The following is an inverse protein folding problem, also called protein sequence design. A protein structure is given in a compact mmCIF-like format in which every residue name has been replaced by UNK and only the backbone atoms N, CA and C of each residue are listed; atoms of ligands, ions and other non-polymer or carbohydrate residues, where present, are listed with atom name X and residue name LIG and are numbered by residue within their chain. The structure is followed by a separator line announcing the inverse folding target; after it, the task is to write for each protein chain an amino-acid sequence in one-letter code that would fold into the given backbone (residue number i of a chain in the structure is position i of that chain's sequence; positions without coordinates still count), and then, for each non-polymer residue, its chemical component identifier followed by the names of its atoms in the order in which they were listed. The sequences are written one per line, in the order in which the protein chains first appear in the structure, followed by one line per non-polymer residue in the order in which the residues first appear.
data_IF_277345781765
#
_entry.id   IF_277345781765
#
_cell.length_a   1.000
_cell.length_b   1.000
_cell.length_c   1.000
_cell.angle_alpha   90.00
_cell.angle_beta   90.00
_cell.angle_gamma   90.00
#
_symmetry.space_group_name_H-M   'P 1'
#
loop_
_entity.id
_entity.type
_entity.pdbx_description
1 polymer ?
#
# COMPACT_ATOMS: atom_id res chain seq x y z
N UNK A 1 16.84 -75.48 -21.76
CA UNK A 1 16.07 -74.20 -22.73
C UNK A 1 15.80 -73.25 -22.12
N UNK A 2 16.98 -72.17 -21.02
CA UNK A 2 16.54 -71.64 -19.72
C UNK A 2 16.11 -70.40 -19.94
N UNK A 3 14.86 -69.99 -19.77
CA UNK A 3 14.68 -68.10 -19.86
C UNK A 3 15.05 -67.69 -18.45
N UNK A 4 15.68 -66.78 -18.90
CA UNK A 4 16.22 -65.76 -18.03
C UNK A 4 14.92 -64.77 -17.69
N UNK A 5 14.20 -64.43 -16.70
CA UNK A 5 13.61 -63.54 -16.21
C UNK A 5 14.97 -62.07 -15.64
N UNK A 6 14.37 -61.10 -16.53
CA UNK A 6 15.36 -59.97 -16.33
C UNK A 6 14.23 -59.35 -15.33
N UNK A 7 14.41 -59.31 -13.84
CA UNK A 7 13.86 -57.89 -13.00
C UNK A 7 14.11 -56.95 -12.82
N UNK A 8 13.75 -55.75 -13.67
CA UNK A 8 14.17 -54.07 -14.13
C UNK A 8 13.36 -53.76 -12.52
N UNK A 9 14.39 -53.47 -11.69
CA UNK A 9 13.99 -52.76 -10.74
C UNK A 9 13.51 -50.96 -10.84
N UNK A 10 12.57 -50.46 -10.76
CA UNK A 10 12.64 -49.16 -10.89
C UNK A 10 12.88 -48.64 -9.15
N UNK A 11 13.61 -47.81 -9.40
CA UNK A 11 14.48 -46.74 -8.19
C UNK A 11 13.31 -45.93 -8.67
N UNK A 12 12.47 -45.61 -7.55
CA UNK A 12 11.46 -44.07 -7.60
C UNK A 12 12.76 -43.25 -6.52
N UNK A 13 13.27 -42.32 -7.25
CA UNK A 13 13.71 -40.92 -6.66
C UNK A 13 12.59 -40.13 -6.02
N UNK A 14 12.24 -40.42 -4.95
CA UNK A 14 11.18 -39.12 -4.02
C UNK A 14 11.91 -37.97 -3.75
N UNK A 15 12.28 -37.17 -4.64
CA UNK A 15 12.86 -35.85 -4.49
C UNK A 15 12.09 -35.15 -3.42
N UNK A 16 12.28 -35.28 -2.26
CA UNK A 16 11.80 -34.68 -1.19
C UNK A 16 11.77 -32.92 -0.78
N UNK A 17 10.42 -32.46 -1.50
CA UNK A 17 10.67 -31.29 -1.52
C UNK A 17 10.28 -30.62 0.05
N UNK A 18 11.16 -30.79 1.00
CA UNK A 18 11.10 -30.56 2.41
C UNK A 18 12.28 -29.77 2.92
N UNK A 19 11.94 -28.34 2.52
CA UNK A 19 13.09 -27.08 3.28
C UNK A 19 12.38 -25.86 3.20
N UNK A 20 11.55 -25.78 2.75
CA UNK A 20 10.93 -24.02 3.05
C UNK A 20 10.03 -24.27 4.03
N UNK A 21 9.14 -25.20 4.69
CA UNK A 21 7.96 -24.81 5.99
C UNK A 21 8.70 -24.79 7.26
N UNK A 22 10.19 -24.73 7.78
CA UNK A 22 10.93 -24.92 8.79
C UNK A 22 10.99 -23.54 9.53
N UNK A 23 10.62 -22.45 8.57
CA UNK A 23 10.93 -21.28 9.35
C UNK A 23 9.37 -20.11 9.49
N UNK A 24 8.53 -20.52 9.37
CA UNK A 24 7.07 -19.67 9.58
C UNK A 24 6.47 -20.29 11.02
N UNK A 25 6.01 -19.78 11.64
CA UNK A 25 5.68 -19.91 13.15
C UNK A 25 3.76 -20.06 12.17
N UNK A 26 3.35 -21.00 12.62
CA UNK A 26 1.77 -20.92 12.58
C UNK A 26 1.04 -19.77 13.66
N UNK A 27 1.40 -19.90 14.30
CA UNK A 27 0.66 -19.34 16.01
C UNK A 27 0.70 -17.55 15.95
N UNK A 28 1.95 -16.63 15.09
CA UNK A 28 1.60 -15.33 15.41
C UNK A 28 2.25 -14.81 14.31
N UNK A 29 1.38 -14.20 13.20
CA UNK A 29 2.36 -13.39 12.20
C UNK A 29 2.61 -14.86 11.52
N UNK A 30 1.68 -15.26 10.88
CA UNK A 30 1.77 -16.57 10.15
C UNK A 30 2.83 -16.52 8.96
N UNK A 31 2.61 -15.79 8.04
CA UNK A 31 3.71 -15.38 6.91
C UNK A 31 4.82 -14.39 7.21
N UNK A 32 4.86 -14.59 8.58
CA UNK A 32 6.60 -13.62 8.89
C UNK A 32 7.61 -14.91 9.02
N UNK A 33 8.44 -14.74 8.69
CA UNK A 33 9.66 -15.29 9.52
C UNK A 33 10.22 -15.10 10.55
N UNK A 34 10.67 -16.22 11.88
CA UNK A 34 11.04 -15.69 13.02
C UNK A 34 12.86 -15.22 12.20
N UNK A 35 12.20 -13.28 12.38
CA UNK A 35 13.38 -12.77 12.12
C UNK A 35 13.18 -11.41 13.08
N UNK A 36 14.09 -10.45 13.16
CA UNK A 36 14.47 -9.50 13.73
C UNK A 36 13.40 -8.25 13.50
N UNK A 37 12.53 -8.03 12.48
CA UNK A 37 11.47 -7.19 12.33
C UNK A 37 10.23 -7.82 12.85
N UNK A 38 10.07 -8.89 12.80
CA UNK A 38 8.84 -9.85 13.96
C UNK A 38 8.89 -9.40 14.96
N UNK A 39 10.49 -9.88 15.45
CA UNK A 39 10.60 -9.78 17.45
C UNK A 39 10.23 -8.08 17.77
N UNK A 40 10.77 -7.61 16.82
CA UNK A 40 10.68 -6.31 17.15
C UNK A 40 8.68 -5.61 17.36
N UNK A 41 8.41 -5.78 16.28
CA UNK A 41 6.97 -5.77 16.46
C UNK A 41 6.11 -6.53 17.56
N UNK A 42 6.36 -7.70 17.81
CA UNK A 42 5.42 -8.84 18.59
C UNK A 42 6.30 -8.00 19.91
N UNK A 43 7.32 -7.74 20.29
CA UNK A 43 7.91 -7.21 21.72
C UNK A 43 7.44 -5.62 21.82
N UNK A 44 7.22 -4.98 20.67
CA UNK A 44 6.70 -3.23 20.80
C UNK A 44 5.30 -3.44 21.42
N UNK A 45 4.39 -3.93 20.75
CA UNK A 45 2.93 -4.57 21.31
C UNK A 45 3.14 -4.97 22.36
N UNK A 46 3.49 -6.02 22.71
CA UNK A 46 3.53 -6.87 24.49
C UNK A 46 4.26 -5.28 25.39
N UNK A 47 4.83 -4.71 25.13
CA UNK A 47 5.44 -3.93 25.96
C UNK A 47 4.68 -2.96 25.93
N UNK A 48 3.91 -2.45 24.99
CA UNK A 48 2.84 -1.19 24.90
C UNK A 48 1.82 -1.22 25.38
N UNK A 49 1.39 -2.84 25.70
CA UNK A 49 0.13 -3.05 25.82
C UNK A 49 0.26 -3.77 27.53
N UNK A 50 0.99 -4.14 28.40
CA UNK A 50 1.21 -4.31 29.64
C UNK A 50 1.07 -3.50 30.48
N UNK A 51 0.24 -3.19 31.51
CA UNK A 51 0.07 -1.97 32.18
C UNK A 51 1.12 -2.25 33.80
N UNK A 52 1.87 -2.93 33.34
CA UNK A 52 3.07 -3.14 34.51
C UNK A 52 4.51 -2.72 33.94
N UNK A 53 4.37 -2.51 32.76
CA UNK A 53 5.51 -2.00 32.15
C UNK A 53 5.52 -0.29 31.85
N UNK A 54 7.20 0.51 32.22
CA UNK A 54 7.38 1.71 32.05
C UNK A 54 6.94 2.32 30.86
N UNK A 55 6.76 1.26 29.65
CA UNK A 55 6.74 1.38 28.26
C UNK A 55 4.84 1.13 27.77
N UNK A 56 4.32 1.15 28.79
CA UNK A 56 2.79 1.17 28.53
C UNK A 56 2.22 2.33 28.20
N UNK A 57 1.33 1.74 26.66
CA UNK A 57 0.56 2.80 26.17
C UNK A 57 -0.77 3.28 26.87
N UNK A 58 -1.82 3.84 27.19
CA UNK A 58 -2.91 3.92 27.00
C UNK A 58 -3.57 3.45 26.09
N UNK A 59 -4.95 3.04 25.83
CA UNK A 59 -5.58 2.51 24.59
C UNK A 59 -5.90 3.55 23.57
N UNK A 60 -6.47 5.06 23.89
CA UNK A 60 -6.67 5.82 23.70
C UNK A 60 -5.27 6.66 23.13
N UNK A 61 -3.92 6.16 22.96
CA UNK A 61 -3.12 6.54 22.40
C UNK A 61 -2.13 5.58 21.84
N UNK A 62 -3.06 4.32 21.68
CA UNK A 62 -2.34 3.27 20.74
C UNK A 62 -2.72 3.41 19.15
N UNK A 63 -2.14 4.39 18.43
CA UNK A 63 -2.34 4.74 17.26
C UNK A 63 -1.47 4.18 16.30
N UNK A 64 -1.37 3.48 15.80
CA UNK A 64 -0.48 3.31 14.40
C UNK A 64 -1.18 3.71 13.26
N UNK A 65 -0.34 4.57 12.42
CA UNK A 65 -0.34 4.96 11.23
C UNK A 65 0.56 4.20 9.82
N UNK A 66 -0.26 4.02 8.63
CA UNK A 66 0.38 3.31 7.82
C UNK A 66 0.41 3.92 6.25
N UNK A 67 1.49 4.25 5.39
CA UNK A 67 1.18 4.03 4.52
C UNK A 67 0.65 2.98 3.61
N UNK A 68 0.16 3.29 1.93
CA UNK A 68 -0.52 2.54 1.30
C UNK A 68 0.33 1.57 0.37
N UNK A 69 0.51 2.48 -0.56
CA UNK A 69 1.53 2.30 -1.76
C UNK A 69 2.58 1.39 -1.44
N UNK A 70 3.01 0.24 -1.81
CA UNK A 70 4.32 -0.11 -1.26
C UNK A 70 4.60 -0.38 -0.09
N UNK A 71 3.69 -0.19 1.05
CA UNK A 71 3.51 -0.65 2.78
C UNK A 71 2.21 -1.73 2.77
N UNK A 72 1.59 -1.76 1.97
CA UNK A 72 -0.30 -2.79 2.48
C UNK A 72 -0.49 -3.33 1.03
N UNK A 73 -0.28 -2.83 -0.05
CA UNK A 73 -0.03 -3.89 -1.49
C UNK A 73 1.01 -3.46 -2.14
N UNK A 74 1.36 -3.76 -3.35
CA UNK A 74 1.95 -3.39 -4.34
C UNK A 74 2.24 -2.63 -5.24
N UNK A 75 3.01 -1.68 -5.82
CA UNK A 75 2.53 -0.14 -5.91
C UNK A 75 3.74 -0.14 -7.36
N UNK A 76 4.30 -1.36 -7.85
CA UNK A 76 5.07 -1.36 -9.11
C UNK A 76 4.06 -2.40 -10.45
N UNK A 77 4.45 -1.81 -11.40
CA UNK A 77 5.42 -1.18 -12.28
C UNK A 77 5.32 0.83 -12.49
N UNK A 78 4.17 0.93 -11.99
CA UNK A 78 2.89 2.31 -11.64
C UNK A 78 2.12 2.10 -10.66
N UNK A 79 1.69 2.95 -9.60
CA UNK A 79 0.67 3.29 -8.75
C UNK A 79 -0.52 2.80 -9.22
N UNK A 80 -1.30 2.07 -8.62
CA UNK A 80 -2.20 1.25 -9.26
C UNK A 80 -3.17 2.65 -9.79
N UNK A 81 -3.35 3.14 -8.07
CA UNK A 81 -4.46 4.22 -9.07
C UNK A 81 -4.36 4.79 -10.70
N UNK A 82 -3.16 5.13 -11.04
CA UNK A 82 -2.54 5.48 -12.07
C UNK A 82 -2.94 4.56 -13.13
N UNK A 83 -2.72 3.08 -13.11
CA UNK A 83 -3.50 2.16 -13.56
C UNK A 83 -5.00 2.34 -13.93
N UNK A 84 -5.54 2.46 -13.03
CA UNK A 84 -7.20 3.23 -13.29
C UNK A 84 -7.47 3.98 -13.61
N UNK A 85 -6.60 5.20 -13.67
CA UNK A 85 -6.83 6.54 -14.26
C UNK A 85 -6.46 6.75 -16.26
N UNK A 86 -5.19 5.51 -16.38
CA UNK A 86 -5.08 5.35 -17.47
C UNK A 86 -6.35 4.60 -18.45
N UNK A 87 -6.81 3.19 -17.61
CA UNK A 87 -7.71 2.83 -18.34
C UNK A 87 -8.69 3.88 -18.57
N UNK A 88 -9.59 4.61 -17.45
CA UNK A 88 -10.73 5.39 -17.60
C UNK A 88 -10.21 6.14 -18.81
N UNK A 89 -9.44 7.03 -18.90
CA UNK A 89 -8.99 7.49 -20.36
C UNK A 89 -9.16 6.68 -21.66
N UNK A 90 -9.05 5.92 -21.78
CA UNK A 90 -9.30 4.86 -22.80
C UNK A 90 -10.72 4.47 -22.89
N UNK A 91 -11.57 4.00 -21.96
CA UNK A 91 -12.90 4.15 -21.59
C UNK A 91 -13.77 5.12 -22.33
N UNK A 92 -13.00 6.40 -21.79
CA UNK A 92 -13.60 7.84 -22.02
C UNK A 92 -13.26 7.84 -23.63
N UNK A 93 -12.31 8.07 -23.95
CA UNK A 93 -12.21 8.33 -25.38
C UNK A 93 -13.01 8.53 -26.12
N UNK A 94 -14.06 7.38 -26.59
CA UNK A 94 -14.78 7.27 -27.51
C UNK A 94 -15.99 8.39 -27.54
N UNK A 95 -16.13 8.84 -25.86
CA UNK A 95 -16.95 10.19 -26.00
C UNK A 95 -15.66 11.71 -26.39
N UNK A 96 -14.91 11.32 -26.44
CA UNK A 96 -13.89 12.62 -26.54
C UNK A 96 -12.71 12.18 -27.49
N UNK A 97 -13.50 11.99 -29.14
CA UNK A 97 -12.86 11.91 -30.32
C UNK A 97 -11.39 12.62 -30.51
N UNK A 98 -11.74 14.21 -29.85
CA UNK A 98 -10.39 14.82 -29.72
C UNK A 98 -9.12 14.27 -29.24
N UNK A 99 -9.25 13.25 -27.99
CA UNK A 99 -8.16 13.04 -27.89
C UNK A 99 -7.04 12.09 -28.06
N UNK A 100 -7.41 11.74 -29.47
CA UNK A 100 -6.59 10.78 -30.76
C UNK A 100 -5.72 11.84 -31.28
N UNK A 101 -5.55 13.29 -30.64
CA UNK A 101 -4.61 13.92 -30.98
C UNK A 101 -4.25 15.05 -30.12
N UNK A 102 -4.48 15.03 -28.97
CA UNK A 102 -4.15 15.55 -28.11
C UNK A 102 -3.49 15.38 -27.11
N UNK A 103 -2.11 15.53 -26.35
CA UNK A 103 -1.68 14.94 -25.23
C UNK A 103 -1.92 15.23 -23.99
N UNK A 104 -2.04 14.41 -23.30
CA UNK A 104 -1.23 13.23 -22.65
C UNK A 104 -2.00 11.92 -23.24
N UNK A 105 -3.47 12.25 -23.33
CA UNK A 105 -4.68 11.52 -24.10
C UNK A 105 -4.66 10.51 -25.06
N UNK A 106 -3.35 11.51 -26.31
CA UNK A 106 -3.16 10.30 -27.02
C UNK A 106 -2.09 9.43 -26.70
N UNK A 107 -1.37 9.64 -26.05
CA UNK A 107 -0.10 8.85 -25.51
C UNK A 107 -0.66 7.71 -25.16
N UNK A 108 -1.64 8.10 -24.13
CA UNK A 108 -2.36 7.14 -23.32
C UNK A 108 -3.38 5.76 -23.78
N UNK A 109 -3.79 6.35 -25.39
CA UNK A 109 -4.59 5.69 -26.26
C UNK A 109 -3.80 4.79 -26.41
N UNK A 110 -2.64 5.17 -27.54
CA UNK A 110 -1.82 4.64 -28.14
C UNK A 110 -0.57 3.24 -27.62
N UNK A 111 -0.92 3.45 -25.38
CA UNK A 111 -0.26 2.66 -24.73
C UNK A 111 1.44 2.77 -24.67
N UNK A 112 1.45 4.27 -25.18
CA UNK A 112 2.89 5.39 -25.18
C UNK A 112 3.18 5.54 -23.29
N UNK A 113 3.15 4.89 -22.42
CA UNK A 113 3.47 5.30 -21.48
C UNK A 113 4.78 6.26 -21.02
N UNK A 114 5.78 5.42 -21.65
CA UNK A 114 6.57 6.47 -21.59
C UNK A 114 6.75 8.04 -21.89
N UNK A 115 6.11 8.21 -22.95
CA UNK A 115 5.76 9.84 -23.38
C UNK A 115 4.93 9.86 -22.52
N UNK A 116 3.79 9.45 -22.19
CA UNK A 116 2.85 10.13 -20.20
C UNK A 116 3.42 10.26 -19.60
N UNK A 117 4.88 9.57 -19.09
CA UNK A 117 5.68 9.68 -17.89
C UNK A 117 6.64 10.97 -18.22
N UNK A 118 6.71 10.85 -19.38
CA UNK A 118 8.20 12.15 -20.09
C UNK A 118 7.43 13.54 -19.87
N UNK A 119 6.05 13.32 -19.83
CA UNK A 119 5.39 14.83 -19.42
C UNK A 119 5.19 15.16 -18.09
N UNK A 120 5.93 14.45 -17.15
CA UNK A 120 5.93 14.76 -16.05
C UNK A 120 4.30 15.04 -15.15
N UNK A 121 4.46 15.89 -14.24
CA UNK A 121 3.37 15.80 -13.31
C UNK A 121 2.01 16.53 -13.83
N UNK A 122 2.63 17.40 -15.30
CA UNK A 122 1.47 18.20 -15.95
C UNK A 122 0.73 17.38 -16.70
N UNK A 123 1.25 16.34 -17.48
CA UNK A 123 0.44 15.15 -18.23
C UNK A 123 -0.36 14.33 -16.89
N UNK A 124 0.39 13.63 -15.55
CA UNK A 124 -0.74 13.27 -14.94
C UNK A 124 -1.70 13.86 -13.90
N UNK A 125 -1.88 15.42 -13.18
CA UNK A 125 -2.75 16.13 -13.53
C UNK A 125 -4.08 16.65 -14.49
N UNK A 126 -3.47 16.48 -15.82
CA UNK A 126 -4.22 16.33 -16.68
C UNK A 126 -5.32 15.39 -16.69
N UNK A 127 -4.63 13.83 -16.60
CA UNK A 127 -5.10 12.72 -16.57
C UNK A 127 -6.12 12.88 -15.56
N UNK A 128 -5.74 12.81 -14.38
CA UNK A 128 -6.55 12.78 -13.25
C UNK A 128 -7.26 13.78 -13.30
N UNK A 129 -7.35 15.06 -13.52
CA UNK A 129 -8.65 15.72 -13.44
C UNK A 129 -9.62 15.37 -14.51
N UNK A 130 -9.61 14.78 -15.65
CA UNK A 130 -10.31 14.41 -16.52
C UNK A 130 -11.14 13.09 -15.83
N UNK A 131 -10.50 12.13 -14.77
CA UNK A 131 -10.55 10.56 -15.08
C UNK A 131 -11.50 11.10 -12.88
N UNK A 132 -11.24 11.71 -12.48
CA UNK A 132 -11.12 12.30 -10.66
C UNK A 132 -12.44 13.23 -10.70
N UNK A 133 -12.86 13.80 -11.44
CA UNK A 133 -13.62 15.52 -11.45
C UNK A 133 -14.60 15.39 -12.17
N UNK A 134 -15.62 16.23 -11.86
CA UNK A 134 -16.81 15.89 -12.82
C UNK A 134 -18.22 15.56 -12.41
N UNK A 135 -18.08 14.41 -11.62
CA UNK A 135 -18.79 13.63 -11.17
C UNK A 135 -19.25 14.08 -9.65
N UNK A 136 -20.11 13.22 -8.89
CA UNK A 136 -20.29 13.39 -7.43
C UNK A 136 -19.39 12.27 -7.06
N UNK A 137 -19.06 11.89 -5.77
CA UNK A 137 -17.94 10.87 -4.71
C UNK A 137 -18.89 10.24 -5.12
N UNK A 138 -19.93 9.28 -5.08
CA UNK A 138 -20.80 8.42 -5.42
C UNK A 138 -20.11 7.81 -7.26
N UNK A 139 -20.68 8.16 -7.68
CA UNK A 139 -20.49 8.14 -8.81
C UNK A 139 -18.43 7.74 -9.75
N UNK A 140 -17.90 8.78 -8.75
CA UNK A 140 -16.44 8.85 -8.92
C UNK A 140 -16.20 7.14 -8.19
N UNK A 141 -16.41 6.75 -6.79
CA UNK A 141 -16.37 5.47 -6.13
C UNK A 141 -16.95 4.08 -6.90
N UNK A 142 -18.42 4.39 -7.37
CA UNK A 142 -18.56 3.09 -8.40
C UNK A 142 -18.14 2.80 -9.67
N UNK A 143 -16.90 3.89 -10.25
CA UNK A 143 -16.10 4.04 -11.14
C UNK A 143 -14.66 3.07 -10.90
N UNK A 144 -14.76 3.09 -9.98
CA UNK A 144 -13.36 2.46 -9.16
C UNK A 144 -13.56 0.94 -8.45
N UNK A 145 -14.65 0.93 -8.17
CA UNK A 145 -15.15 -0.69 -7.92
C UNK A 145 -15.50 -1.59 -9.18
N UNK A 146 -16.46 -0.88 -10.54
CA UNK A 146 -16.33 -1.40 -11.79
C UNK A 146 -14.72 -1.91 -11.76
N UNK A 147 -13.60 -0.78 -11.91
CA UNK A 147 -12.47 -1.28 -12.66
C UNK A 147 -11.83 -1.80 -11.59
N UNK A 148 -12.01 -2.57 -10.05
CA UNK A 148 -11.30 -3.57 -9.47
C UNK A 148 -11.64 -4.87 -9.87
N UNK A 149 -13.04 -4.70 -10.35
CA UNK A 149 -13.55 -5.82 -10.60
C UNK A 149 -13.33 -6.52 -11.80
N UNK A 150 -12.67 -6.60 -12.26
CA UNK A 150 -12.29 -6.05 -13.70
C UNK A 150 -10.87 -6.31 -14.52
N UNK A 151 -10.24 -5.41 -13.87
CA UNK A 151 -8.70 -5.08 -14.06
C UNK A 151 -8.21 -5.95 -13.48
N UNK A 152 -7.03 -6.57 -14.07
CA UNK A 152 -6.05 -7.52 -13.64
C UNK A 152 -4.84 -7.03 -13.54
N UNK A 153 -4.08 -6.90 -12.79
CA UNK A 153 -2.06 -6.74 -12.55
C UNK A 153 -1.99 -7.67 -13.84
N UNK A 154 -0.84 -6.97 -14.97
CA UNK A 154 -0.34 -7.81 -15.54
C UNK A 154 0.50 -8.94 -15.60
N UNK A 155 1.43 -8.64 -14.46
CA UNK A 155 2.64 -9.29 -13.96
C UNK A 155 2.12 -10.31 -13.19
N UNK A 156 1.25 -10.59 -12.41
CA UNK A 156 0.62 -11.36 -11.21
C UNK A 156 -0.55 -11.90 -11.72
N UNK A 157 -1.32 -12.06 -12.95
CA UNK A 157 -2.83 -12.00 -13.22
C UNK A 157 -3.81 -12.01 -12.43
N UNK A 158 -3.49 -11.32 -11.47
CA UNK A 158 -4.38 -11.38 -10.18
C UNK A 158 -5.63 -9.86 -10.28
N UNK A 159 -6.61 -9.54 -9.58
CA UNK A 159 -7.10 -8.39 -9.63
C UNK A 159 -5.86 -7.91 -8.53
N UNK A 160 -6.30 -5.75 -8.23
CA UNK A 160 -5.34 -5.49 -7.93
C UNK A 160 -5.52 -5.62 -6.55
N UNK A 161 -7.16 -5.67 -6.02
CA UNK A 161 -6.68 -5.83 -4.48
C UNK A 161 -6.69 -7.11 -4.05
N UNK A 162 -6.39 -8.16 -4.73
CA UNK A 162 -5.37 -8.99 -4.33
C UNK A 162 -4.17 -9.02 -4.11
N UNK A 163 -3.23 -7.94 -4.50
CA UNK A 163 -1.84 -7.58 -4.22
C UNK A 163 -1.63 -6.87 -3.02
N UNK A 164 -2.78 -6.75 -2.00
CA UNK A 164 -2.60 -6.62 -0.66
C UNK A 164 -1.33 -7.44 0.24
N UNK A 165 -0.37 -7.01 0.46
CA UNK A 165 0.82 -7.94 1.55
C UNK A 165 0.34 -8.34 2.78
N UNK A 166 0.02 -10.09 2.76
CA UNK A 166 -0.61 -10.97 3.41
C UNK A 166 0.02 -11.07 4.93
N UNK A 167 1.35 -10.37 4.83
CA UNK A 167 2.19 -10.33 5.96
C UNK A 167 2.13 -8.79 6.87
N UNK A 168 1.46 -8.03 5.98
CA UNK A 168 1.55 -6.73 6.72
C UNK A 168 -0.50 -6.64 7.10
N UNK A 169 -1.04 -6.88 6.22
CA UNK A 169 -2.51 -7.86 6.91
C UNK A 169 -2.62 -8.37 7.92
N UNK A 170 -1.45 -9.31 8.39
CA UNK A 170 -1.67 -9.67 9.62
C UNK A 170 -0.96 -9.24 10.61
N UNK A 171 -0.10 -8.36 10.56
CA UNK A 171 0.22 -6.64 11.29
C UNK A 171 -0.85 -6.16 11.79
N UNK A 172 -1.52 -5.89 10.66
CA UNK A 172 -2.72 -4.90 11.27
C UNK A 172 -3.59 -5.74 12.02
N UNK A 173 -4.17 -6.75 12.07
CA UNK A 173 -4.93 -7.77 12.28
C UNK A 173 -4.25 -7.89 14.01
N UNK A 174 -3.19 -8.08 14.35
CA UNK A 174 -2.52 -7.76 15.14
C UNK A 174 -2.33 -6.82 16.07
N UNK A 175 -2.14 -5.93 15.48
CA UNK A 175 -2.22 -4.49 16.25
C UNK A 175 -3.63 -4.18 16.44
N UNK A 176 -4.77 -4.57 15.74
CA UNK A 176 -6.47 -4.41 16.18
C UNK A 176 -6.79 -4.85 17.08
N UNK A 177 -6.42 -6.54 17.45
CA UNK A 177 -6.63 -7.40 18.31
C UNK A 177 -6.26 -6.76 19.51
N UNK A 178 -4.97 -6.25 19.80
CA UNK A 178 -4.57 -5.07 20.72
C UNK A 178 -4.97 -3.79 21.34
N UNK A 179 -5.70 -3.69 20.27
CA UNK A 179 -6.65 -2.06 20.48
C UNK A 179 -5.44 -1.03 20.65
N UNK A 180 -4.98 -1.31 19.16
CA UNK A 180 -4.70 -0.12 18.48
C UNK A 180 -5.43 0.35 17.17
N UNK A 181 -5.63 1.49 17.10
CA UNK A 181 -6.34 2.19 16.36
C UNK A 181 -5.62 2.44 14.84
N UNK A 182 -5.55 1.75 13.92
CA UNK A 182 -5.06 1.60 12.82
C UNK A 182 -5.40 2.67 11.91
N UNK A 183 -4.37 3.51 11.17
CA UNK A 183 -5.08 4.44 9.88
C UNK A 183 -4.49 4.21 8.70
N UNK A 184 -4.74 4.56 7.69
CA UNK A 184 -4.17 4.87 6.42
C UNK A 184 -3.51 6.34 6.10
N UNK A 185 -2.39 6.52 5.77
CA UNK A 185 -1.89 7.79 5.30
C UNK A 185 -0.80 8.01 4.31
N UNK A 186 -1.46 8.35 3.08
CA UNK A 186 -0.92 7.59 1.53
C UNK A 186 -0.66 8.71 0.64
N UNK A 187 0.10 9.02 -0.20
CA UNK A 187 0.01 9.68 -1.26
C UNK A 187 -1.19 9.44 -2.23
N UNK A 188 -1.73 8.15 -2.42
CA UNK A 188 -2.84 7.67 -3.28
C UNK A 188 -4.25 8.38 -2.87
N UNK A 189 -4.97 8.70 -3.55
CA UNK A 189 -6.17 9.57 -3.48
C UNK A 189 -7.25 8.87 -2.22
N UNK A 190 -7.72 9.50 -1.41
CA UNK A 190 -8.72 9.17 -0.40
C UNK A 190 -9.64 8.49 -1.21
N UNK A 191 -10.64 8.82 -1.68
CA UNK A 191 -11.72 8.28 -2.52
C UNK A 191 -11.52 7.45 -2.75
N UNK A 192 -10.45 6.65 -3.23
CA UNK A 192 -9.69 5.84 -4.07
C UNK A 192 -9.60 4.54 -2.94
N UNK A 193 -9.03 4.59 -2.19
CA UNK A 193 -8.87 3.65 -1.12
C UNK A 193 -10.01 3.78 -0.70
N UNK A 194 -10.74 4.85 -0.16
CA UNK A 194 -12.57 3.63 0.52
C UNK A 194 -13.23 3.16 0.12
N UNK A 195 -13.21 2.66 -1.14
CA UNK A 195 -13.56 1.77 -2.28
C UNK A 195 -13.52 0.65 -1.54
N UNK A 196 -12.33 0.51 -1.36
CA UNK A 196 -11.51 -1.28 -0.88
C UNK A 196 -10.79 -1.58 -0.09
N UNK A 197 -10.00 -0.30 0.42
CA UNK A 197 -9.69 -0.45 1.80
C UNK A 197 -10.24 -0.87 3.20
N UNK A 198 -11.29 -0.27 3.37
CA UNK A 198 -12.21 -0.68 4.38
C UNK A 198 -12.17 -2.29 4.54
N UNK A 199 -12.58 -3.13 3.86
CA UNK A 199 -12.54 -4.57 3.80
C UNK A 199 -11.44 -5.37 3.87
N UNK A 200 -10.53 -4.76 2.87
CA UNK A 200 -9.25 -5.56 3.10
C UNK A 200 -8.39 -5.47 3.98
N UNK A 201 -8.47 -4.17 4.76
CA UNK A 201 -7.39 -4.10 6.35
C UNK A 201 -8.39 -4.04 7.11
N UNK A 202 -9.51 -3.90 7.31
CA UNK A 202 -10.41 -4.08 8.53
C UNK A 202 -10.09 -2.56 9.14
N UNK A 203 -9.72 -1.24 8.09
CA UNK A 203 -10.06 0.14 8.44
C UNK A 203 -11.26 0.96 8.38
N UNK A 204 -12.02 1.44 9.21
CA UNK A 204 -12.96 1.89 8.51
C UNK A 204 -12.65 3.33 8.05
N UNK A 205 -13.72 3.79 7.32
CA UNK A 205 -13.58 4.67 6.00
C UNK A 205 -12.56 5.94 6.23
N UNK A 206 -13.29 6.45 7.70
CA UNK A 206 -12.67 7.63 8.27
C UNK A 206 -11.43 7.57 8.70
N UNK A 207 -10.86 6.12 9.20
CA UNK A 207 -9.51 6.26 9.51
C UNK A 207 -8.31 6.09 8.49
N UNK A 208 -8.98 6.35 6.74
CA UNK A 208 -8.13 6.83 5.87
C UNK A 208 -8.28 8.13 5.40
N UNK A 209 -6.56 8.46 5.56
CA UNK A 209 -6.61 9.80 5.03
C UNK A 209 -5.67 10.05 3.41
N UNK A 210 -5.51 10.55 3.19
CA UNK A 210 -4.91 10.49 1.59
C UNK A 210 -5.03 11.99 0.81
N UNK A 211 -4.57 11.80 -0.48
CA UNK A 211 -4.61 13.20 -0.92
C UNK A 211 -6.19 12.84 -1.47
N UNK A 212 -6.82 14.51 -2.04
CA UNK A 212 -8.01 14.80 -1.81
C UNK A 212 -7.70 15.93 -2.97
N UNK A 213 -8.90 15.82 -3.50
CA UNK A 213 -9.44 16.95 -4.75
C UNK A 213 -10.17 17.66 -3.72
N UNK A 214 -10.74 19.17 -3.94
CA UNK A 214 -11.51 20.13 -3.50
C UNK A 214 -13.38 19.13 -4.07
N UNK A 215 -14.24 19.30 -3.28
CA UNK A 215 -15.63 19.03 -3.22
C UNK A 215 -16.49 20.78 -2.92
N UNK A 216 -17.55 20.56 -4.06
CA UNK A 216 -18.17 21.02 -4.03
C UNK A 216 -19.84 20.82 -3.43
N UNK A 217 -20.15 20.90 -2.38
CA UNK A 217 -21.92 21.01 -2.12
C UNK A 217 -22.61 21.76 -3.12
N UNK A 218 -23.86 20.99 -3.70
CA UNK A 218 -25.12 21.59 -4.24
C UNK A 218 -26.33 21.05 -3.72
N UNK A 219 -27.06 21.53 -3.89
CA UNK A 219 -28.81 20.77 -3.45
C UNK A 219 -29.86 21.59 -4.34
N UNK A 220 -29.84 20.75 -5.54
CA UNK A 220 -30.84 21.06 -6.71
C UNK A 220 -32.06 19.53 -6.97
N UNK A 221 -33.30 20.52 -6.93
CA UNK A 221 -34.45 19.60 -7.36
C UNK A 221 -34.39 18.98 -5.63
N UNK A 222 -34.34 19.23 -4.92
CA UNK A 222 -34.50 18.91 -3.63
C UNK A 222 -33.55 17.41 -3.03
N UNK A 223 -32.46 17.51 -4.01
CA UNK A 223 -31.32 16.55 -3.84
C UNK A 223 -30.27 17.00 -3.42
N UNK A 224 -29.64 16.33 -2.00
CA UNK A 224 -27.98 16.95 -1.70
C UNK A 224 -26.80 15.74 -2.87
N UNK A 225 -25.76 16.93 -2.89
CA UNK A 225 -24.82 16.16 -3.45
C UNK A 225 -23.28 16.94 -3.12
N UNK A 226 -22.81 15.88 -3.61
CA UNK A 226 -20.97 15.91 -3.60
C UNK A 226 -20.25 15.75 -4.38
N UNK A 227 -20.08 16.85 -5.58
CA UNK A 227 -18.91 17.39 -6.63
C UNK A 227 -17.51 17.05 -6.16
N UNK A 228 -17.10 16.41 -6.94
CA UNK A 228 -15.38 16.33 -7.24
C UNK A 228 -15.18 17.18 -8.21
N UNK A 229 -14.42 18.35 -7.75
CA UNK A 229 -13.66 19.87 -8.27
C UNK A 229 -12.03 19.00 -9.30
N UNK A 230 -12.18 19.49 -10.58
CA UNK A 230 -10.28 19.00 -10.98
C UNK A 230 -9.13 19.79 -10.21
N UNK A 231 -9.79 20.44 -8.96
CA UNK A 231 -8.48 21.29 -8.10
C UNK A 231 -8.12 20.37 -7.04
N UNK A 232 -6.76 19.87 -6.79
CA UNK A 232 -6.07 19.25 -5.58
C UNK A 232 -6.82 20.29 -4.40
N UNK A 233 -6.88 19.68 -3.10
CA UNK A 233 -7.09 20.37 -1.76
C UNK A 233 -5.95 20.32 -0.87
N UNK A 234 -5.13 18.63 -1.21
CA UNK A 234 -3.87 18.48 -0.72
C UNK A 234 -3.62 17.44 -1.83
N UNK A 235 -1.96 17.25 -0.96
CA UNK A 235 -1.12 15.86 -1.72
C UNK A 235 -0.51 15.73 -0.52
N UNK A 236 -1.13 14.59 -0.16
CA UNK A 236 -0.62 13.61 1.41
C UNK A 236 0.36 13.09 1.20
N UNK A 237 1.85 13.82 0.80
CA UNK A 237 3.03 12.87 0.60
C UNK A 237 3.97 14.06 1.57
N UNK A 238 5.38 13.22 1.73
CA UNK A 238 6.15 14.19 2.94
C UNK A 238 5.31 14.43 4.18
N UNK A 239 6.37 15.35 4.04
CA UNK A 239 5.23 17.05 5.19
C UNK A 239 3.94 17.14 5.58
N UNK A 240 3.24 16.97 4.50
CA UNK A 240 1.71 16.89 4.82
C UNK A 240 1.46 15.60 5.36
N UNK A 241 1.99 14.81 5.15
CA UNK A 241 1.49 13.25 6.08
C UNK A 241 1.06 13.68 7.32
N UNK A 242 2.08 14.36 7.73
CA UNK A 242 2.46 14.63 9.63
C UNK A 242 1.39 16.11 9.80
N UNK A 243 0.86 16.58 8.76
CA UNK A 243 0.16 18.02 8.65
C UNK A 243 -1.32 17.34 8.88
N UNK A 244 -1.79 16.54 7.85
CA UNK A 244 -3.16 15.70 7.82
C UNK A 244 -3.27 14.39 8.93
N UNK A 245 -2.31 14.32 9.83
CA UNK A 245 -2.02 13.34 10.79
C UNK A 245 -2.91 14.63 11.77
N UNK A 246 -2.32 15.27 11.87
CA UNK A 246 -2.72 16.89 12.99
C UNK A 246 -4.03 17.13 13.01
N UNK A 247 -4.50 16.78 11.61
CA UNK A 247 -5.37 17.76 11.58
C UNK A 247 -6.59 17.00 11.60
N UNK A 248 -6.66 15.44 11.44
CA UNK A 248 -7.91 14.62 11.14
C UNK A 248 -7.54 13.41 12.55
N UNK A 249 -6.66 13.44 13.19
CA UNK A 249 -6.67 12.55 14.07
C UNK A 249 -5.95 13.58 15.66
N UNK A 250 -5.20 14.47 15.44
CA UNK A 250 -5.12 15.58 16.40
C UNK A 250 -4.20 14.98 17.71
N UNK A 251 -3.16 13.57 17.38
CA UNK A 251 -2.81 12.37 18.45
C UNK A 251 -1.78 12.46 17.29
N UNK A 252 0.02 12.23 17.97
CA UNK A 252 0.91 11.60 17.64
C UNK A 252 0.69 10.25 17.69
N UNK A 253 1.39 9.57 16.69
CA UNK A 253 0.84 8.05 17.12
C UNK A 253 2.34 7.41 17.08
N UNK A 254 2.05 6.56 17.85
CA UNK A 254 3.38 5.80 18.49
C UNK A 254 4.05 4.53 17.34
N UNK A 255 3.21 4.54 16.45
CA UNK A 255 3.76 3.42 15.22
C UNK A 255 3.87 3.96 13.77
N UNK A 256 4.37 4.38 13.09
CA UNK A 256 4.74 4.80 11.67
C UNK A 256 4.98 3.28 10.69
N UNK A 257 4.29 2.78 10.08
CA UNK A 257 5.00 2.16 8.91
C UNK A 257 4.67 2.89 6.75
N UNK A 258 5.88 2.52 6.76
CA UNK A 258 6.00 3.30 5.27
C UNK A 258 7.28 2.21 4.52
N UNK A 259 7.64 2.94 3.21
CA UNK A 259 8.83 2.04 2.38
C UNK A 259 9.22 2.72 1.07
N UNK A 260 8.79 4.22 1.40
CA UNK A 260 9.40 5.35 1.20
C UNK A 260 10.34 6.41 1.50
N UNK A 261 10.93 7.58 0.88
CA UNK A 261 11.39 8.61 1.75
C UNK A 261 10.43 9.91 1.94
N UNK A 262 8.81 9.26 1.31
CA UNK A 262 7.39 9.88 1.12
C UNK A 262 6.90 9.77 2.18
N UNK A 263 7.28 8.65 3.40
CA UNK A 263 6.43 8.76 4.34
C UNK A 263 7.78 8.55 5.69
N UNK A 264 9.53 9.08 5.31
CA UNK A 264 10.15 9.65 5.99
C UNK A 264 9.76 10.93 7.53
N UNK A 265 9.05 11.74 6.96
CA UNK A 265 8.45 13.23 8.02
C UNK A 265 6.97 12.58 8.66
N UNK A 266 6.69 11.14 8.37
CA UNK A 266 5.31 10.67 9.09
C UNK A 266 6.40 9.93 10.60
N UNK A 267 7.60 8.84 10.19
CA UNK A 267 7.84 8.37 11.09
C UNK A 267 8.83 8.84 11.89
N UNK A 268 9.58 10.33 11.31
CA UNK A 268 10.30 10.88 12.18
C UNK A 268 9.28 11.81 13.23
N UNK A 269 8.28 12.23 12.55
CA UNK A 269 7.03 12.30 14.00
C UNK A 269 6.68 11.95 14.62
N UNK A 270 6.05 10.64 14.50
CA UNK A 270 6.19 8.92 15.32
C UNK A 270 7.11 9.05 16.18
N UNK A 271 8.09 8.55 15.90
CA UNK A 271 9.25 8.29 16.95
C UNK A 271 9.95 9.76 17.20
N UNK A 272 9.41 10.87 17.20
CA UNK A 272 9.70 12.01 18.49
C UNK A 272 9.63 11.94 19.56
N UNK A 273 9.22 10.62 19.90
CA UNK A 273 8.26 10.59 21.43
C UNK A 273 9.08 9.08 22.16
N UNK A 274 9.06 9.11 23.08
CA UNK A 274 8.94 7.79 23.82
C UNK A 274 8.42 6.70 23.54
N UNK A 275 9.35 5.21 24.02
CA UNK A 275 8.14 4.02 23.51
C UNK A 275 7.19 4.05 22.03
N UNK A 276 7.84 4.47 21.06
CA UNK A 276 7.65 4.50 19.95
C UNK A 276 8.56 3.84 18.89
N UNK A 277 7.84 3.36 17.59
CA UNK A 277 8.23 2.73 16.56
C UNK A 277 8.12 3.14 15.09
N UNK A 278 9.10 3.21 14.28
CA UNK A 278 9.19 3.24 12.53
C UNK A 278 9.04 2.15 12.12
N UNK A 279 8.98 1.35 11.16
CA UNK A 279 8.87 0.37 10.11
C UNK A 279 9.01 0.57 8.60
N UNK A 280 10.31 0.38 8.02
CA UNK A 280 10.12 0.54 6.51
C UNK A 280 10.10 -1.16 5.87
N UNK A 281 9.29 -1.23 4.99
CA UNK A 281 9.03 -2.02 4.26
C UNK A 281 10.67 -2.26 3.12
N UNK A 282 11.27 -2.96 3.16
CA UNK A 282 11.93 -2.49 2.11
C UNK A 282 12.22 -3.48 1.30
N UNK A 283 11.94 -3.43 -0.28
CA UNK A 283 11.41 -4.09 -1.13
C UNK A 283 12.38 -4.96 -1.84
N UNK A 284 13.09 -5.87 -1.24
CA UNK A 284 14.11 -7.16 -1.69
C UNK A 284 13.72 -8.02 -2.33
N UNK A 285 12.55 -8.43 -2.65
CA UNK A 285 12.07 -9.75 -3.62
C UNK A 285 11.96 -9.50 -5.12
N UNK A 286 12.36 -9.60 -5.78
CA UNK A 286 11.96 -9.76 -7.40
C UNK A 286 11.59 -10.88 -7.87
N UNK A 287 11.79 -12.06 -6.63
CA UNK A 287 11.25 -13.22 -7.34
C UNK A 287 9.55 -13.53 -6.94
N UNK A 288 8.82 -12.68 -6.14
CA UNK A 288 7.91 -12.98 -5.55
C UNK A 288 7.28 -11.36 -5.46
N UNK A 289 7.58 -10.38 -5.49
CA UNK A 289 7.29 -9.16 -6.07
C UNK A 289 8.11 -7.86 -7.01
N UNK A 290 8.69 -7.48 -6.49
CA UNK A 290 9.63 -6.42 -6.74
C UNK A 290 10.36 -6.24 -6.15
N UNK A 291 11.79 -6.03 -6.90
CA UNK A 291 13.08 -5.47 -5.87
C UNK A 291 13.69 -3.82 -6.65
N UNK A 292 13.50 -3.26 -5.51
CA UNK A 292 14.03 -1.77 -5.65
C UNK A 292 14.22 -0.51 -4.47
N UNK A 293 14.89 0.50 -4.74
CA UNK A 293 15.38 1.07 -3.62
C UNK A 293 15.72 2.29 -3.62
N UNK A 294 16.69 2.68 -3.76
CA UNK A 294 17.63 4.15 -4.16
C UNK A 294 17.17 5.13 -5.24
N UNK A 295 17.51 4.44 -6.47
CA UNK A 295 16.94 4.68 -7.84
C UNK A 295 16.03 4.72 -8.39
N UNK A 296 14.55 4.05 -7.78
CA UNK A 296 13.48 3.71 -8.04
C UNK A 296 12.63 5.30 -8.34
N UNK A 297 11.92 5.18 -9.59
CA UNK A 297 11.31 6.74 -9.73
C UNK A 297 9.56 6.57 -9.07
N UNK A 298 9.43 4.96 -8.37
CA UNK A 298 8.22 4.78 -7.44
C UNK A 298 8.37 3.93 -6.43
N UNK A 299 8.01 4.60 -5.13
CA UNK A 299 8.33 3.88 -4.29
C UNK A 299 9.86 4.21 -3.90
N UNK A 300 10.98 5.52 -3.89
CA UNK A 300 12.18 5.86 -3.51
C UNK A 300 12.45 5.60 -2.27
N UNK A 301 13.38 4.62 -1.63
CA UNK A 301 13.72 3.99 -0.83
C UNK A 301 15.26 4.71 -0.52
N UNK A 302 15.67 5.91 -0.08
CA UNK A 302 17.10 6.58 -0.36
C UNK A 302 17.38 7.18 1.31
N UNK A 303 16.84 8.33 1.55
CA UNK A 303 17.68 8.70 2.52
C UNK A 303 16.83 8.28 3.92
N UNK A 304 15.20 8.05 3.82
CA UNK A 304 14.58 6.98 5.01
C UNK A 304 15.40 5.54 4.90
N UNK A 305 16.12 4.97 4.20
CA UNK A 305 16.82 3.93 4.33
C UNK A 305 18.36 3.96 5.05
N UNK A 306 19.28 5.52 5.02
CA UNK A 306 19.79 5.89 5.54
C UNK A 306 19.74 6.01 7.03
N UNK A 307 18.97 7.25 7.32
CA UNK A 307 18.02 7.11 8.60
C UNK A 307 17.51 5.70 9.80
N UNK A 308 17.34 5.00 9.12
CA UNK A 308 16.65 3.54 9.28
C UNK A 308 17.83 2.91 9.87
N UNK A 309 18.82 2.87 9.35
CA UNK A 309 20.32 2.16 9.94
C UNK A 309 20.67 2.80 10.99
N UNK A 310 19.94 4.26 11.23
CA UNK A 310 21.08 5.20 11.92
C UNK A 310 20.27 5.42 13.15
N UNK A 311 18.96 4.68 13.36
CA UNK A 311 18.10 5.15 14.44
C UNK A 311 17.97 3.52 15.23
N UNK A 312 17.81 3.38 16.47
CA UNK A 312 17.42 2.10 17.35
C UNK A 312 16.12 1.90 17.08
N UNK A 313 15.19 2.85 17.07
CA UNK A 313 13.76 2.86 17.17
C UNK A 313 12.97 2.79 15.92
N UNK A 314 13.86 2.35 14.51
CA UNK A 314 13.51 2.39 13.39
C UNK A 314 13.73 0.77 12.78
N UNK A 315 12.60 0.15 12.09
CA UNK A 315 13.28 -1.19 11.75
C UNK A 315 13.07 -1.14 10.57
N UNK A 316 13.84 -2.29 9.61
CA UNK A 316 13.90 -2.72 8.37
C UNK A 316 12.97 -3.94 8.21
N UNK A 317 11.94 -3.76 7.54
CA UNK A 317 11.34 -5.29 7.13
C UNK A 317 11.76 -6.22 5.87
N UNK A 318 12.71 -7.09 5.90
CA UNK A 318 13.50 -7.34 4.34
C UNK A 318 12.54 -8.51 3.93
N UNK A 319 11.52 -7.97 2.72
CA UNK A 319 10.70 -8.12 2.36
C UNK A 319 11.00 -10.01 1.81
N UNK A 320 12.32 -10.33 1.68
CA UNK A 320 12.47 -11.18 0.92
C UNK A 320 13.24 -12.17 1.96
N UNK A 321 13.74 -12.01 2.93
CA UNK A 321 14.21 -11.88 3.91
C UNK A 321 13.15 -12.76 5.50
N UNK A 322 12.51 -11.86 5.73
CA UNK A 322 11.28 -11.81 6.32
C UNK A 322 9.60 -12.42 6.10
N UNK A 323 9.56 -12.63 5.47
CA UNK A 323 8.18 -12.83 5.01
C UNK A 323 8.11 -14.27 4.42
N UNK A 324 7.04 -15.31 4.74
CA UNK A 324 6.95 -16.32 4.30
C UNK A 324 5.92 -16.33 2.81
N UNK A 325 5.12 -15.92 3.07
CA UNK A 325 4.28 -15.64 1.57
C UNK A 325 4.23 -13.69 1.64
N UNK A 326 4.24 -13.43 0.40
CA UNK A 326 3.49 -12.09 0.09
C UNK A 326 2.35 -11.77 -0.29
N UNK A 327 1.18 -12.30 -0.76
CA UNK A 327 0.61 -12.57 -1.37
C UNK A 327 -0.73 -13.53 -0.38
#
# INVERSE_FOLDING_TARGET
MNKIHLCTLAVLTSLSFSSLAKDCDANLLPSWKDSGSKTAIVNFVEQSTDSSKATFIPVSDRIAVFDNDGTLWSEKPIYFQIAFALDQVKALAKMHPEWKTQEPFKSVIENDLEKVFAGGKESLLQIMKVTHSGMTVEEYQQSVEQWLAAAKDKRFGKAYNDLTFKPMREMLTYLQENNFKTYIVSGGGVDFMRVWAPEAYNIPEEQIIGSALKYEYSFNDGQPKVMKLGELLTLDDKEVKVENIQYIIGKKPVLAVGNSDGDQAMMQWATSQPNSMAMIVHHTDEAREWKYDRQSDVGRLDKALDEANARDNWQLIDMKNDWCAVY
#
